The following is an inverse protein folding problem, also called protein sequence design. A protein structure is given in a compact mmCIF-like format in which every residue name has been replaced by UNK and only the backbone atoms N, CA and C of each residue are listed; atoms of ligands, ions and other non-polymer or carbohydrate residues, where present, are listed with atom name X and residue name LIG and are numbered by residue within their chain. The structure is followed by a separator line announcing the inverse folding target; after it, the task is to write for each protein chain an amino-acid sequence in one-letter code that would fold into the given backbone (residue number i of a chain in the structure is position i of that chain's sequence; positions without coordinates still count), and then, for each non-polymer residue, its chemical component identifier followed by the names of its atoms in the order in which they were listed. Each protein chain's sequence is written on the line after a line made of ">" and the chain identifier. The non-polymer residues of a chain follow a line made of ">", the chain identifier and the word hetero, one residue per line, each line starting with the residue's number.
data_IF_982484726323
#
_entry.id   IF_982484726323
#
_cell.length_a   1.000
_cell.length_b   1.000
_cell.length_c   1.000
_cell.angle_alpha   90.00
_cell.angle_beta   90.00
_cell.angle_gamma   90.00
#
_symmetry.space_group_name_H-M   'P 1'
#
loop_
_entity.id
_entity.type
_entity.pdbx_description
1 polymer ?
#
# COMPACT_ATOMS: atom_id res chain seq x y z
N UNK A 1 14.65 16.64 9.54
CA UNK A 1 14.32 16.48 11.05
C UNK A 1 12.37 15.86 10.87
N UNK A 2 11.86 15.28 11.53
CA UNK A 2 10.76 14.51 11.65
C UNK A 2 10.02 14.51 12.49
N UNK A 3 8.87 14.76 13.06
CA UNK A 3 8.09 14.44 13.81
C UNK A 3 7.43 13.54 14.25
N UNK A 4 7.02 12.13 15.37
CA UNK A 4 6.02 10.77 14.80
C UNK A 4 5.78 11.50 16.37
N UNK A 5 4.00 10.75 15.85
CA UNK A 5 3.42 11.30 16.96
C UNK A 5 2.33 9.92 16.84
N UNK A 6 2.28 9.04 17.99
CA UNK A 6 0.82 8.20 18.03
C UNK A 6 -0.20 8.38 18.98
N UNK A 7 -1.44 8.43 18.34
CA UNK A 7 -2.63 7.83 18.93
C UNK A 7 -3.88 7.89 18.32
N UNK A 8 -4.82 7.23 18.72
CA UNK A 8 -6.08 6.91 18.14
C UNK A 8 -5.67 5.70 17.47
N UNK A 9 -4.60 4.56 17.95
CA UNK A 9 -4.55 3.58 17.06
C UNK A 9 -4.01 3.85 15.78
N UNK A 10 -3.22 5.38 15.44
CA UNK A 10 -1.81 5.74 14.55
C UNK A 10 -1.27 6.32 14.77
N UNK A 11 -0.14 6.08 13.65
CA UNK A 11 1.29 6.68 13.81
C UNK A 11 1.17 7.52 12.51
N UNK A 12 1.47 8.51 13.29
CA UNK A 12 1.72 10.36 11.93
C UNK A 12 3.66 10.20 11.88
N UNK A 13 3.93 10.38 10.87
CA UNK A 13 5.00 10.89 10.87
C UNK A 13 5.22 12.09 9.67
N UNK A 14 5.64 13.38 10.34
CA UNK A 14 5.78 14.44 9.17
C UNK A 14 7.03 14.88 9.45
N UNK A 15 7.58 15.21 7.94
CA UNK A 15 8.68 15.56 8.23
C UNK A 15 8.61 16.75 6.47
N UNK A 16 9.91 17.40 6.73
CA UNK A 16 10.73 17.90 5.60
C UNK A 16 11.82 17.36 5.53
N UNK A 17 12.35 16.99 4.04
CA UNK A 17 13.65 16.87 3.73
C UNK A 17 14.28 17.79 3.35
N UNK A 18 16.10 17.20 4.04
CA UNK A 18 17.06 18.43 4.88
C UNK A 18 17.39 19.01 3.33
N UNK A 19 17.61 18.19 2.24
CA UNK A 19 18.47 18.69 0.94
C UNK A 19 17.27 20.30 0.33
N UNK A 20 16.17 19.58 -0.06
CA UNK A 20 15.22 20.68 -1.32
C UNK A 20 14.04 21.21 -0.61
N UNK A 21 13.95 20.48 1.10
CA UNK A 21 13.06 21.36 1.75
C UNK A 21 11.12 20.58 1.35
N UNK A 22 11.40 19.79 0.78
CA UNK A 22 10.17 18.97 0.46
C UNK A 22 9.59 19.15 1.77
N UNK A 23 8.47 18.90 2.00
CA UNK A 23 7.37 18.88 3.30
C UNK A 23 6.81 16.91 3.01
N UNK A 24 7.00 15.84 3.52
CA UNK A 24 6.19 15.00 3.81
C UNK A 24 5.51 14.05 4.82
N UNK A 25 3.96 13.93 4.56
CA UNK A 25 3.45 13.27 5.96
C UNK A 25 3.30 12.05 5.58
N UNK A 26 3.19 11.12 6.32
CA UNK A 26 2.19 9.42 6.59
C UNK A 26 1.57 9.19 7.72
N UNK A 27 0.79 9.05 7.35
CA UNK A 27 -0.04 8.41 8.66
C UNK A 27 -1.00 7.01 8.72
N UNK A 28 -0.66 6.21 9.26
CA UNK A 28 -0.94 5.24 9.30
C UNK A 28 -1.83 4.53 10.72
N UNK A 29 -3.10 3.79 9.75
CA UNK A 29 -4.22 3.49 11.22
C UNK A 29 -4.15 2.38 11.30
N UNK A 30 -4.53 1.57 12.50
CA UNK A 30 -4.79 0.07 12.77
C UNK A 30 -5.57 0.26 13.07
N UNK A 31 -6.75 -0.52 12.81
CA UNK A 31 -8.07 -1.21 12.99
C UNK A 31 -8.33 -2.26 12.64
N UNK A 32 -9.15 -2.71 14.18
CA UNK A 32 -9.54 -4.92 14.37
C UNK A 32 -10.86 -4.67 13.97
N UNK A 33 -10.75 -5.63 13.29
CA UNK A 33 -12.56 -6.11 13.44
C UNK A 33 -13.36 -6.27 14.30
N UNK A 34 -14.43 -4.85 13.99
CA UNK A 34 -15.34 -5.20 14.69
C UNK A 34 -15.73 -6.61 14.99
N UNK A 35 -16.09 -6.68 16.51
CA UNK A 35 -16.81 -7.92 17.21
C UNK A 35 -15.64 -9.22 17.10
N UNK A 36 -13.97 -8.86 16.95
CA UNK A 36 -13.48 -9.55 17.00
C UNK A 36 -12.83 -9.50 18.75
N UNK A 37 -12.29 -10.40 19.92
CA UNK A 37 -11.63 -10.08 20.75
C UNK A 37 -9.96 -9.03 20.53
N UNK A 38 -9.24 -9.06 21.39
CA UNK A 38 -8.38 -7.73 21.16
C UNK A 38 -7.90 -6.44 21.48
N UNK A 39 -6.65 -6.03 22.07
CA UNK A 39 -6.83 -4.82 22.49
C UNK A 39 -5.73 -4.27 21.19
N UNK A 40 -5.65 -3.04 21.45
CA UNK A 40 -4.66 -1.87 20.44
C UNK A 40 -4.36 -1.15 21.96
N UNK A 41 -2.98 -0.91 21.93
CA UNK A 41 -1.93 0.11 22.65
C UNK A 41 -1.69 0.90 22.18
N UNK A 42 -1.62 2.61 22.09
CA UNK A 42 -0.88 3.02 21.44
C UNK A 42 0.40 3.45 22.80
N UNK A 43 1.46 3.53 22.71
CA UNK A 43 3.10 4.02 22.87
C UNK A 43 3.62 5.03 22.51
N UNK A 44 3.06 6.18 22.77
CA UNK A 44 2.92 7.59 22.58
C UNK A 44 4.63 7.91 22.45
N UNK A 45 5.05 7.26 24.16
CA UNK A 45 6.44 7.55 24.42
C UNK A 45 7.38 7.04 23.36
N UNK A 46 7.45 5.40 23.08
CA UNK A 46 8.24 4.91 22.09
C UNK A 46 7.62 5.19 20.67
N UNK A 47 7.00 5.56 20.48
CA UNK A 47 6.04 5.58 19.20
C UNK A 47 5.65 4.20 18.54
N UNK A 48 5.12 3.44 19.35
CA UNK A 48 4.57 2.35 18.89
C UNK A 48 3.38 1.63 19.15
N UNK A 49 2.75 0.93 18.07
CA UNK A 49 1.38 0.55 18.89
C UNK A 49 2.03 -1.11 18.56
N UNK A 50 0.51 -1.74 19.71
CA UNK A 50 0.66 -3.02 20.10
C UNK A 50 -0.73 -3.50 19.99
N UNK A 51 -0.95 -4.54 18.86
CA UNK A 51 -2.24 -5.30 18.87
C UNK A 51 -1.32 -6.46 19.97
N UNK A 52 -3.32 -6.88 20.73
CA UNK A 52 -2.87 -8.39 20.99
C UNK A 52 -3.78 -9.18 21.10
N UNK A 53 -4.27 -10.57 20.88
CA UNK A 53 -5.24 -10.88 21.01
C UNK A 53 -6.15 -11.05 19.99
N UNK A 54 -6.36 -10.12 19.04
CA UNK A 54 -6.85 -9.78 17.57
C UNK A 54 -6.72 -11.18 16.57
N UNK A 55 -7.95 -11.35 16.27
CA UNK A 55 -8.26 -12.51 15.22
C UNK A 55 -7.44 -11.85 13.97
N UNK A 56 -7.90 -10.75 13.84
CA UNK A 56 -7.06 -9.76 11.84
C UNK A 56 -7.34 -8.41 12.51
N UNK A 57 -6.77 -7.66 11.90
CA UNK A 57 -6.42 -6.23 11.60
C UNK A 57 -6.24 -6.00 10.26
N UNK A 58 -6.86 -4.83 9.93
CA UNK A 58 -6.79 -4.03 8.94
C UNK A 58 -5.84 -2.91 9.27
N UNK A 59 -4.70 -2.65 8.53
CA UNK A 59 -3.69 -1.46 8.50
C UNK A 59 -4.20 -0.49 7.21
N UNK A 60 -3.97 0.57 7.45
CA UNK A 60 -4.13 1.48 6.50
C UNK A 60 -3.17 2.89 5.96
N UNK A 61 -2.47 2.87 5.54
CA UNK A 61 -1.86 3.71 5.01
C UNK A 61 -1.70 4.82 4.36
N UNK A 62 -1.64 6.01 4.25
CA UNK A 62 -0.76 6.97 3.44
C UNK A 62 0.20 7.70 3.07
N UNK A 63 0.30 7.96 2.33
CA UNK A 63 2.09 8.90 2.46
C UNK A 63 1.81 10.11 1.13
N UNK A 64 2.37 11.09 1.76
CA UNK A 64 1.96 12.74 0.66
C UNK A 64 3.00 13.14 0.73
N UNK A 65 3.42 13.92 0.05
CA UNK A 65 4.36 14.85 0.03
C UNK A 65 4.01 16.16 -0.42
N UNK A 66 4.38 17.61 -0.34
CA UNK A 66 3.97 18.76 -0.95
C UNK A 66 4.63 19.06 -2.30
N UNK A 67 5.24 18.37 -3.15
CA UNK A 67 5.39 18.45 -4.54
C UNK A 67 3.89 18.57 -5.69
N UNK A 68 4.18 19.49 -6.40
CA UNK A 68 3.14 19.62 -7.29
C UNK A 68 4.22 20.09 -8.45
N UNK A 69 3.64 19.46 -9.77
CA UNK A 69 4.41 19.69 -11.32
C UNK A 69 4.41 21.13 -11.79
N UNK A 70 4.77 22.04 -11.05
CA UNK A 70 4.43 23.41 -11.48
C UNK A 70 5.28 24.48 -11.45
N UNK A 71 6.26 24.42 -12.46
CA UNK A 71 6.95 25.69 -13.08
C UNK A 71 7.36 26.66 -12.33
N UNK A 72 8.21 27.42 -11.63
CA UNK A 72 8.82 27.40 -11.19
C UNK A 72 9.44 26.53 -9.72
N UNK A 73 8.71 26.28 -8.54
CA UNK A 73 8.17 26.40 -7.64
C UNK A 73 8.24 24.50 -7.46
N UNK A 74 7.38 23.76 -8.30
CA UNK A 74 7.32 22.54 -7.72
C UNK A 74 7.08 22.57 -6.30
N UNK A 75 5.57 23.19 -5.61
CA UNK A 75 5.06 23.05 -4.26
C UNK A 75 3.93 23.25 -4.49
N UNK A 76 2.81 22.68 -3.63
CA UNK A 76 1.77 23.11 -3.45
C UNK A 76 1.44 24.12 -3.20
N UNK A 77 2.39 24.74 -1.94
CA UNK A 77 2.21 25.67 -1.14
C UNK A 77 1.62 25.49 -0.15
N UNK A 78 1.61 24.53 0.18
CA UNK A 78 0.57 23.70 1.72
C UNK A 78 1.57 23.96 2.63
N UNK A 79 1.36 24.31 4.07
CA UNK A 79 1.91 24.20 5.25
C UNK A 79 1.58 22.69 5.44
N UNK A 80 3.27 22.26 6.79
CA UNK A 80 2.89 20.86 6.84
C UNK A 80 1.66 20.56 7.94
N UNK A 81 0.77 21.03 8.16
CA UNK A 81 -0.58 21.00 8.87
C UNK A 81 -1.34 20.23 7.94
N UNK A 82 -1.52 21.23 6.81
CA UNK A 82 -2.26 21.28 5.60
C UNK A 82 -1.90 19.69 5.29
N UNK A 83 -1.06 19.16 4.72
CA UNK A 83 -0.26 18.21 4.36
C UNK A 83 -0.80 17.32 4.90
N UNK A 84 -0.60 17.22 6.31
CA UNK A 84 -0.29 16.07 7.17
C UNK A 84 -2.29 16.05 7.10
N UNK A 85 -2.93 17.00 7.49
CA UNK A 85 -4.73 16.91 7.34
C UNK A 85 -5.10 16.74 6.16
N UNK A 86 -4.37 16.58 5.02
CA UNK A 86 -4.92 15.58 3.42
C UNK A 86 -4.57 14.52 3.84
N UNK A 87 -3.07 14.05 4.00
CA UNK A 87 -2.62 12.50 4.43
C UNK A 87 -3.52 11.75 5.46
N UNK A 88 -3.90 12.26 6.16
CA UNK A 88 -4.92 11.78 7.15
C UNK A 88 -6.62 11.67 6.93
N UNK A 89 -6.59 12.27 6.01
CA UNK A 89 -8.21 12.88 5.20
C UNK A 89 -8.28 11.11 4.63
N UNK A 90 -7.06 10.58 3.46
CA UNK A 90 -7.48 9.32 3.15
C UNK A 90 -6.99 8.52 3.75
N UNK A 91 -6.88 8.70 4.47
CA UNK A 91 -6.98 7.24 5.86
C UNK A 91 -8.26 7.00 6.55
N UNK A 92 -8.45 8.25 6.53
CA UNK A 92 -9.96 8.48 7.34
C UNK A 92 -11.22 7.98 6.47
N UNK A 93 -11.17 8.22 5.10
CA UNK A 93 -11.63 7.95 3.95
C UNK A 93 -12.10 6.51 4.08
N UNK A 94 -11.01 5.81 4.33
CA UNK A 94 -10.68 4.12 4.01
C UNK A 94 -11.26 3.74 5.14
N UNK A 95 -10.59 4.25 6.42
CA UNK A 95 -11.27 4.19 7.54
C UNK A 95 -12.64 4.09 7.80
N UNK A 96 -13.52 4.89 7.15
CA UNK A 96 -14.75 4.77 6.87
C UNK A 96 -15.56 3.69 6.45
N UNK A 97 -14.94 3.17 5.41
CA UNK A 97 -15.29 2.31 4.53
C UNK A 97 -15.11 0.89 5.33
N UNK A 98 -14.17 0.58 5.59
CA UNK A 98 -13.77 -0.10 6.58
C UNK A 98 -14.93 -0.19 7.48
N UNK A 99 -15.19 0.50 7.89
CA UNK A 99 -17.03 0.88 9.18
C UNK A 99 -17.62 0.49 8.94
N UNK A 100 -17.92 0.73 7.62
CA UNK A 100 -19.67 0.44 7.33
C UNK A 100 -19.32 -0.79 6.79
N UNK A 101 -18.32 -1.47 5.84
CA UNK A 101 -18.44 -2.73 5.25
C UNK A 101 -17.36 -3.93 5.10
N UNK A 102 -16.55 -3.64 6.14
CA UNK A 102 -15.24 -3.81 6.11
C UNK A 102 -13.82 -3.43 5.15
N UNK A 103 -12.75 -4.62 5.75
CA UNK A 103 -11.72 -4.81 4.49
C UNK A 103 -12.44 -4.48 3.36
N UNK A 104 -13.27 -5.89 2.85
CA UNK A 104 -13.42 -6.09 1.42
C UNK A 104 -14.02 -5.59 0.59
N UNK A 105 -14.72 -4.62 1.27
CA UNK A 105 -14.81 -3.19 0.45
C UNK A 105 -14.18 -2.36 -0.09
N UNK A 106 -13.07 -1.92 0.59
CA UNK A 106 -11.96 -1.22 0.25
C UNK A 106 -11.25 -2.50 -0.85
N UNK A 107 -10.88 -4.15 -0.47
CA UNK A 107 -10.59 -4.41 -1.52
C UNK A 107 -11.13 -4.44 -3.03
N UNK A 108 -12.60 -4.89 -3.22
CA UNK A 108 -13.09 -4.20 -3.99
C UNK A 108 -12.97 -3.89 -5.27
N UNK A 109 -13.12 -2.51 -4.07
CA UNK A 109 -13.29 -0.99 -4.83
C UNK A 109 -12.07 -1.05 -5.49
N UNK A 110 -10.52 -1.43 -5.15
CA UNK A 110 -9.18 -1.60 -5.82
C UNK A 110 -9.44 -2.35 -6.72
N UNK A 111 -9.97 -3.80 -6.63
CA UNK A 111 -9.34 -5.30 -7.69
C UNK A 111 -10.57 -4.56 -9.06
N UNK A 112 -11.48 -4.08 -8.86
CA UNK A 112 -12.38 -3.75 -9.99
C UNK A 112 -11.73 -1.98 -10.62
N UNK A 113 -10.97 -1.27 -10.04
CA UNK A 113 -10.15 0.01 -10.38
C UNK A 113 -9.15 -1.12 -11.64
N UNK A 114 -8.24 -1.47 -10.57
CA UNK A 114 -7.28 -2.52 -11.15
C UNK A 114 -7.21 -2.97 -12.66
N UNK A 115 -8.74 -3.83 -12.14
CA UNK A 115 -8.96 -4.88 -13.46
C UNK A 115 -9.63 -3.83 -14.48
N UNK A 116 -10.11 -3.01 -14.36
CA UNK A 116 -10.63 -2.08 -15.16
C UNK A 116 -9.55 -1.43 -16.48
N UNK A 117 -8.19 -1.61 -15.61
CA UNK A 117 -7.09 -1.11 -16.63
C UNK A 117 -6.21 -2.57 -17.08
N UNK A 118 -5.79 -3.48 -16.02
CA UNK A 118 -5.15 -4.50 -16.40
C UNK A 118 -5.58 -5.36 -17.03
N UNK A 119 -7.54 -5.80 -17.03
CA UNK A 119 -8.02 -6.82 -17.72
C UNK A 119 -7.92 -6.09 -19.47
N UNK A 120 -8.21 -5.39 -19.46
CA UNK A 120 -7.54 -4.66 -21.13
C UNK A 120 -7.29 -5.68 -22.15
N UNK A 121 -6.28 -6.69 -21.76
CA UNK A 121 -5.05 -7.56 -22.21
C UNK A 121 -5.27 -9.14 -21.86
N UNK A 122 -5.83 -9.77 -22.76
CA UNK A 122 -5.91 -11.07 -22.60
C UNK A 122 -5.05 -11.82 -23.73
N UNK A 123 -3.56 -12.38 -23.30
CA UNK A 123 -2.73 -12.46 -23.97
C UNK A 123 -2.17 -14.06 -23.86
N UNK A 124 -2.75 -14.95 -24.96
CA UNK A 124 -2.47 -16.57 -24.96
C UNK A 124 -1.24 -16.66 -25.80
N UNK A 125 -0.06 -16.88 -25.42
CA UNK A 125 1.01 -17.21 -26.47
C UNK A 125 1.48 -19.28 -25.96
N UNK A 126 0.40 -20.15 -25.45
CA UNK A 126 0.61 -21.47 -25.42
C UNK A 126 1.39 -21.87 -24.27
N UNK A 127 1.02 -20.57 -22.91
CA UNK A 127 1.46 -20.66 -21.48
C UNK A 127 0.47 -21.91 -20.77
N UNK A 128 1.21 -22.67 -19.74
CA UNK A 128 0.42 -23.22 -18.86
C UNK A 128 1.03 -22.67 -17.27
N UNK A 129 -0.06 -22.61 -16.36
CA UNK A 129 0.48 -22.02 -15.53
C UNK A 129 1.51 -23.43 -14.83
N UNK A 130 2.33 -22.72 -14.12
CA UNK A 130 3.40 -23.72 -13.27
C UNK A 130 3.15 -24.05 -12.26
N UNK A 131 3.54 -25.25 -11.21
CA UNK A 131 3.49 -25.85 -10.22
C UNK A 131 4.50 -24.99 -8.84
N UNK A 132 5.60 -24.49 -9.66
CA UNK A 132 6.77 -24.09 -8.95
C UNK A 132 6.65 -22.52 -8.87
N UNK A 133 7.08 -22.46 -7.75
CA UNK A 133 7.30 -21.16 -7.79
C UNK A 133 8.10 -19.86 -8.42
N UNK A 134 7.88 -18.54 -8.76
CA UNK A 134 8.31 -17.60 -9.82
C UNK A 134 9.71 -17.64 -9.77
N UNK A 135 10.43 -17.72 -8.60
CA UNK A 135 11.97 -17.78 -8.54
C UNK A 135 12.63 -19.10 -9.14
N UNK A 136 11.77 -20.48 -9.19
CA UNK A 136 12.18 -21.83 -9.10
C UNK A 136 11.88 -21.68 -10.80
N UNK A 137 10.86 -21.60 -11.00
CA UNK A 137 10.53 -20.91 -12.77
C UNK A 137 11.90 -20.15 -13.32
N UNK A 138 11.67 -18.98 -13.19
CA UNK A 138 12.91 -18.50 -13.43
C UNK A 138 14.37 -19.09 -13.63
N UNK A 139 14.72 -19.97 -12.50
CA UNK A 139 16.03 -20.58 -12.54
C UNK A 139 15.68 -21.64 -13.50
N UNK A 140 14.78 -22.20 -13.61
CA UNK A 140 14.35 -23.40 -15.06
C UNK A 140 14.41 -23.10 -15.99
N UNK A 141 14.21 -21.62 -16.19
CA UNK A 141 14.44 -21.04 -18.23
C UNK A 141 16.06 -20.94 -17.77
N UNK A 142 16.35 -20.38 -17.03
CA UNK A 142 17.85 -20.21 -17.51
C UNK A 142 18.64 -21.26 -17.65
N UNK A 143 18.27 -22.14 -16.94
CA UNK A 143 18.77 -23.58 -17.21
C UNK A 143 18.47 -24.14 -18.42
N UNK A 144 17.31 -23.64 -19.15
CA UNK A 144 16.70 -24.57 -20.13
C UNK A 144 16.00 -26.06 -19.76
N UNK A 145 15.91 -26.21 -18.74
CA UNK A 145 15.27 -27.03 -18.08
C UNK A 145 13.43 -27.12 -17.65
N UNK A 146 13.56 -25.72 -18.02
CA UNK A 146 11.64 -24.97 -18.54
C UNK A 146 10.71 -25.90 -18.96
N UNK A 147 10.01 -26.80 -19.48
CA UNK A 147 9.26 -27.09 -20.38
C UNK A 147 8.88 -25.95 -21.52
N UNK A 148 7.97 -25.98 -22.32
CA UNK A 148 8.02 -24.95 -23.36
C UNK A 148 6.58 -24.78 -22.83
N UNK A 149 5.76 -24.57 -22.21
CA UNK A 149 4.91 -24.27 -21.39
C UNK A 149 4.83 -23.36 -20.52
N UNK A 150 5.87 -23.88 -19.98
CA UNK A 150 6.28 -22.78 -18.89
C UNK A 150 7.21 -22.20 -19.03
N UNK A 151 8.11 -22.21 -20.34
CA UNK A 151 8.45 -20.64 -20.71
C UNK A 151 8.31 -19.31 -21.00
N UNK A 152 6.77 -20.11 -21.84
CA UNK A 152 5.39 -19.08 -22.17
C UNK A 152 4.76 -18.51 -21.07
N UNK A 153 4.80 -19.23 -20.14
CA UNK A 153 4.09 -18.72 -18.62
C UNK A 153 4.86 -17.83 -18.22
N UNK A 154 5.99 -17.83 -18.38
CA UNK A 154 7.26 -16.82 -17.34
C UNK A 154 7.03 -15.44 -18.51
N UNK A 155 7.45 -15.90 -19.82
CA UNK A 155 7.49 -14.98 -20.50
C UNK A 155 6.00 -14.10 -20.48
N UNK A 156 5.05 -14.52 -20.74
CA UNK A 156 3.89 -13.77 -20.10
C UNK A 156 4.00 -13.05 -18.81
N UNK A 157 4.06 -13.61 -18.04
CA UNK A 157 4.73 -12.91 -16.58
C UNK A 157 5.01 -11.86 -17.03
N UNK A 158 6.14 -11.36 -17.05
CA UNK A 158 7.03 -10.90 -17.55
C UNK A 158 6.61 -9.45 -18.30
N UNK A 159 5.20 -10.49 -19.40
CA UNK A 159 4.99 -8.99 -20.56
C UNK A 159 4.10 -8.45 -19.63
N UNK A 160 3.10 -8.95 -18.69
CA UNK A 160 1.94 -8.32 -17.89
C UNK A 160 2.67 -7.76 -16.80
N UNK A 161 3.64 -7.77 -16.07
CA UNK A 161 4.28 -7.50 -15.32
C UNK A 161 5.04 -5.84 -15.29
N UNK A 162 4.84 -5.50 -16.84
CA UNK A 162 5.87 -4.30 -17.23
C UNK A 162 4.55 -3.30 -17.80
#
# INVERSE_FOLDING_TARGET
>A
MFDKKVSDNAIAIDGQLKDNQLKFSSYTKVIKDDGTAGQIKDDSTNGKITVSGAKAITIITSIGTDYKNDYPKYRTGETKEQLAALVKGYVSGAEAKVKAGGYETLKEDHVNDYDHIFGRLDLNIGQAVSDKTTDKLLEAYKKGTASETEKRYLELMLFQYG
#
